data_IF_393930554323
#
_entry.id   IF_393930554323
#
_cell.length_a   1.000
_cell.length_b   1.000
_cell.length_c   1.000
_cell.angle_alpha   90.00
_cell.angle_beta   90.00
_cell.angle_gamma   90.00
#
_symmetry.space_group_name_H-M   'P 1'
#
loop_
_entity.id
_entity.type
_entity.pdbx_description
1 polymer ?
#
# COMPACT_ATOMS: atom_id res chain seq x y z
N UNK A 1 0.30 26.28 5.52
CA UNK A 1 1.35 25.36 5.65
C UNK A 1 2.15 24.82 4.59
N UNK A 2 3.64 25.55 4.92
CA UNK A 2 4.23 24.93 3.06
C UNK A 2 4.53 23.38 2.91
N UNK A 3 4.35 22.97 2.34
CA UNK A 3 4.11 21.30 2.01
C UNK A 3 4.92 20.91 1.06
N UNK A 4 5.94 21.72 0.12
CA UNK A 4 6.71 21.74 -0.56
C UNK A 4 7.99 21.01 -0.22
N UNK A 5 8.97 21.41 0.41
CA UNK A 5 9.85 21.95 1.00
C UNK A 5 10.88 20.69 1.99
N UNK A 6 9.85 19.68 2.92
CA UNK A 6 10.50 18.90 3.51
C UNK A 6 9.46 17.59 3.58
N UNK A 7 9.45 17.01 2.27
CA UNK A 7 8.59 15.72 2.30
C UNK A 7 9.08 14.40 3.27
N UNK A 8 10.74 14.57 3.74
CA UNK A 8 11.12 13.20 4.42
C UNK A 8 11.00 13.65 6.04
N UNK A 9 10.28 15.08 6.49
CA UNK A 9 10.48 15.17 7.70
C UNK A 9 8.91 16.02 8.49
N UNK A 10 8.01 16.23 7.46
CA UNK A 10 6.66 16.35 7.48
C UNK A 10 5.73 15.42 9.08
N UNK A 11 6.08 14.61 8.99
CA UNK A 11 5.59 13.47 9.84
C UNK A 11 6.14 13.94 11.31
N UNK A 12 7.13 14.63 11.26
CA UNK A 12 7.55 15.01 12.75
C UNK A 12 6.64 16.54 13.04
N UNK A 13 6.67 17.11 11.96
CA UNK A 13 5.97 18.50 12.15
C UNK A 13 4.78 18.63 13.44
N UNK A 14 4.57 18.90 14.14
CA UNK A 14 3.43 18.85 15.08
C UNK A 14 2.07 19.60 14.37
N UNK A 15 2.46 20.30 13.66
CA UNK A 15 1.17 21.12 13.19
C UNK A 15 0.58 20.04 11.90
N UNK A 16 1.34 19.33 11.06
CA UNK A 16 1.40 17.83 10.51
C UNK A 16 0.24 17.15 11.17
N UNK A 17 0.72 16.26 12.83
CA UNK A 17 0.14 15.27 13.12
C UNK A 17 -1.29 16.09 14.03
N UNK A 18 -1.36 17.30 13.83
CA UNK A 18 -2.51 17.72 14.78
C UNK A 18 -3.00 18.11 13.58
N UNK A 19 -2.92 18.20 12.00
CA UNK A 19 -3.98 18.41 11.11
C UNK A 19 -4.61 17.28 10.57
N UNK A 20 -3.78 15.96 10.70
CA UNK A 20 -3.99 14.84 10.38
C UNK A 20 -5.24 14.61 11.02
N UNK A 21 -5.27 14.60 12.46
CA UNK A 21 -6.43 14.33 13.21
C UNK A 21 -7.17 15.48 13.38
N UNK A 22 -7.24 16.72 13.04
CA UNK A 22 -8.39 17.56 12.60
C UNK A 22 -9.10 17.45 11.29
N UNK A 23 -8.41 16.38 10.64
CA UNK A 23 -9.25 16.17 8.79
C UNK A 23 -9.86 14.80 9.67
N UNK A 24 -9.42 13.96 10.12
CA UNK A 24 -10.05 12.34 11.00
C UNK A 24 -10.99 12.87 11.77
N UNK A 25 -10.99 14.25 12.24
CA UNK A 25 -12.16 14.20 12.83
C UNK A 25 -13.44 15.17 12.54
N UNK A 26 -13.33 15.79 11.08
CA UNK A 26 -14.00 16.35 10.51
C UNK A 26 -14.35 15.28 9.92
N UNK A 27 -14.06 14.06 9.03
CA UNK A 27 -14.28 13.42 8.30
C UNK A 27 -15.19 12.70 8.92
N UNK A 28 -15.08 12.00 10.13
CA UNK A 28 -15.84 11.38 11.32
C UNK A 28 -17.58 11.85 11.69
N UNK A 29 -17.04 13.71 11.61
CA UNK A 29 -18.58 14.22 12.12
C UNK A 29 -19.57 14.43 10.67
N UNK A 30 -18.98 14.55 9.33
CA UNK A 30 -19.20 14.40 8.24
C UNK A 30 -18.85 13.45 7.59
N UNK A 31 -20.18 12.20 7.66
CA UNK A 31 -19.55 11.22 6.56
C UNK A 31 -19.38 10.94 5.01
N UNK A 32 -20.69 11.49 4.78
CA UNK A 32 -21.61 11.95 3.32
C UNK A 32 -20.53 12.91 2.64
N UNK A 33 -19.89 14.11 3.56
CA UNK A 33 -19.18 14.75 2.89
C UNK A 33 -17.23 15.44 2.86
N UNK A 34 -16.95 14.24 4.11
CA UNK A 34 -15.33 14.51 4.77
C UNK A 34 -14.74 13.97 3.60
N UNK A 35 -13.93 14.68 3.45
CA UNK A 35 -12.74 14.11 2.40
C UNK A 35 -11.51 13.43 3.64
N UNK A 36 -11.42 12.70 3.52
CA UNK A 36 -10.30 11.95 4.66
C UNK A 36 -9.34 12.82 4.37
N UNK A 37 -8.48 12.62 5.31
CA UNK A 37 -6.80 13.36 5.13
C UNK A 37 -5.93 12.90 4.18
N UNK A 38 -6.04 11.20 3.87
CA UNK A 38 -5.61 10.62 3.05
C UNK A 38 -6.03 11.13 1.69
N UNK A 39 -6.77 11.44 1.30
CA UNK A 39 -7.51 11.71 0.31
C UNK A 39 -7.28 13.32 -0.16
N UNK A 40 -6.87 13.91 0.98
CA UNK A 40 -5.78 15.52 0.38
C UNK A 40 -4.60 14.82 0.59
N UNK A 41 -4.22 14.39 1.13
CA UNK A 41 -2.49 13.86 0.68
C UNK A 41 -2.12 13.45 -0.52
N UNK A 42 -2.89 12.05 -0.60
CA UNK A 42 -3.06 11.23 -2.23
C UNK A 42 -3.10 12.56 -3.30
N UNK A 43 -3.95 13.61 -3.17
CA UNK A 43 -4.16 14.25 -4.21
C UNK A 43 -2.99 15.54 -4.54
N UNK A 44 -2.52 15.83 -2.95
CA UNK A 44 -0.85 16.81 -3.03
C UNK A 44 -0.31 15.94 -3.40
N UNK A 45 0.01 14.89 -3.18
CA UNK A 45 1.80 14.04 -3.14
C UNK A 45 2.12 13.13 -4.28
N UNK A 46 0.72 12.35 -4.07
CA UNK A 46 0.41 10.96 -5.09
C UNK A 46 0.50 10.11 -4.04
N UNK A 47 0.34 8.34 -4.62
CA UNK A 47 0.20 7.57 -3.83
C UNK A 47 1.83 7.18 -3.83
N UNK A 48 2.42 6.83 -4.49
CA UNK A 48 3.85 6.23 -3.95
C UNK A 48 4.72 7.37 -3.05
N UNK A 49 4.60 8.63 -3.46
CA UNK A 49 5.33 9.54 -2.50
C UNK A 49 4.87 9.52 -1.58
N UNK A 50 3.35 9.36 -0.69
CA UNK A 50 2.62 9.25 0.39
C UNK A 50 3.36 8.18 0.99
N UNK A 51 3.26 7.07 0.50
CA UNK A 51 3.69 6.08 0.93
C UNK A 51 4.73 5.99 1.45
N UNK A 52 5.87 6.63 0.30
CA UNK A 52 7.53 6.62 0.95
C UNK A 52 7.52 7.45 2.08
N UNK A 53 6.69 8.47 2.23
CA UNK A 53 7.00 9.22 3.40
C UNK A 53 6.40 8.57 4.89
N UNK A 54 5.85 7.70 5.07
CA UNK A 54 5.07 6.61 5.77
C UNK A 54 6.41 5.52 6.06
N UNK A 55 6.97 5.38 5.01
CA UNK A 55 8.06 4.33 5.16
C UNK A 55 9.01 4.34 5.78
N UNK A 56 9.98 5.55 5.62
CA UNK A 56 10.34 6.82 6.14
C UNK A 56 10.26 6.61 7.52
N UNK A 57 9.43 7.34 7.88
CA UNK A 57 8.89 7.43 9.16
C UNK A 57 8.43 6.51 9.77
N UNK A 58 8.09 5.03 9.25
CA UNK A 58 8.34 4.07 10.23
C UNK A 58 9.77 3.37 10.65
N UNK A 59 10.53 3.84 9.97
CA UNK A 59 12.30 3.70 10.76
C UNK A 59 12.43 4.04 11.76
N UNK A 60 11.99 5.41 12.50
CA UNK A 60 11.83 5.98 13.52
C UNK A 60 11.16 5.71 14.82
N UNK A 61 11.86 5.70 16.17
CA UNK A 61 10.92 4.99 17.26
C UNK A 61 10.15 5.88 17.39
N UNK A 62 10.41 7.20 17.41
CA UNK A 62 9.62 8.03 17.81
C UNK A 62 8.27 8.57 17.01
N UNK A 63 8.55 7.96 15.65
CA UNK A 63 7.22 8.39 14.54
C UNK A 63 6.58 6.78 14.34
N UNK A 64 7.20 6.09 14.67
CA UNK A 64 7.27 4.12 14.05
C UNK A 64 5.42 4.32 14.47
N UNK A 65 4.63 4.24 15.68
CA UNK A 65 3.29 3.76 16.06
C UNK A 65 2.49 4.52 14.69
N UNK A 66 2.63 5.85 14.57
CA UNK A 66 1.90 6.42 13.62
C UNK A 66 1.71 6.39 12.35
N UNK A 67 3.49 6.15 12.16
CA UNK A 67 3.63 5.70 10.50
C UNK A 67 2.67 4.23 10.22
N UNK A 68 2.59 3.80 11.14
CA UNK A 68 2.14 1.94 11.41
C UNK A 68 0.29 2.18 10.99
N UNK A 69 -0.18 3.44 11.85
CA UNK A 69 -1.42 3.31 11.50
C UNK A 69 -1.41 4.14 10.64
N UNK A 70 -0.35 5.24 9.73
CA UNK A 70 -1.07 5.69 8.76
C UNK A 70 -0.79 4.46 7.72
N UNK A 71 -0.37 3.51 7.64
CA UNK A 71 -0.26 2.76 7.03
C UNK A 71 -1.49 1.87 6.36
N UNK A 72 -1.89 1.42 7.94
CA UNK A 72 -3.28 0.90 7.84
C UNK A 72 -4.37 1.77 7.15
N UNK A 73 -4.42 2.91 7.24
CA UNK A 73 -5.43 3.57 7.34
C UNK A 73 -5.52 3.98 5.49
N UNK A 74 -4.13 4.34 4.98
CA UNK A 74 -3.53 4.50 3.49
C UNK A 74 -4.29 2.83 2.79
N UNK A 75 -4.02 1.77 3.48
CA UNK A 75 -4.48 0.48 2.64
C UNK A 75 -5.94 0.56 2.76
N UNK A 76 -6.78 0.94 3.78
CA UNK A 76 -8.27 0.93 3.89
C UNK A 76 -8.69 1.81 2.96
N UNK A 77 -8.20 2.87 2.73
CA UNK A 77 -8.72 3.82 1.44
C UNK A 77 -8.43 3.96 0.57
N UNK A 78 -7.43 2.75 -0.13
CA UNK A 78 -6.93 2.46 -1.40
C UNK A 78 -8.28 1.41 -1.90
N UNK A 79 -8.74 0.39 -0.77
CA UNK A 79 -10.03 -0.61 -0.76
C UNK A 79 -10.67 0.19 -0.82
N UNK A 80 -11.19 1.13 0.18
CA UNK A 80 -12.59 1.91 -0.30
C UNK A 80 -13.17 2.89 -1.18
N UNK A 81 -11.77 3.11 -2.19
CA UNK A 81 -11.80 3.69 -3.78
C UNK A 81 -11.60 3.02 -4.91
N UNK A 82 -11.88 1.45 -4.07
CA UNK A 82 -11.32 0.58 -5.33
C UNK A 82 -10.39 0.84 -6.11
N UNK A 83 -8.84 1.36 -5.66
CA UNK A 83 -7.85 1.07 -5.87
C UNK A 83 -7.34 -0.35 -6.56
N UNK A 84 -6.93 -0.03 -8.12
CA UNK A 84 -6.85 -1.21 -8.52
C UNK A 84 -5.47 -2.14 -7.96
N UNK A 85 -5.32 -3.36 -7.75
CA UNK A 85 -4.07 -3.62 -7.33
C UNK A 85 -2.75 -3.49 -8.10
N UNK A 86 -2.91 -3.40 -8.94
CA UNK A 86 -1.90 -2.67 -9.98
C UNK A 86 -0.94 -1.24 -9.63
N UNK A 87 -2.05 -0.17 -9.61
CA UNK A 87 -1.89 0.97 -8.73
C UNK A 87 -1.10 0.84 -7.55
N UNK A 88 -1.68 -0.14 -6.87
CA UNK A 88 -1.38 -0.20 -5.67
C UNK A 88 -0.07 -0.81 -5.36
N UNK A 89 0.33 -1.85 -6.17
CA UNK A 89 1.79 -2.73 -6.77
C UNK A 89 2.49 -1.37 -7.13
N UNK A 90 2.60 -0.68 -7.97
CA UNK A 90 3.45 0.42 -8.37
C UNK A 90 2.70 1.47 -7.20
N UNK A 91 2.46 2.00 -6.32
CA UNK A 91 2.64 3.01 -5.68
C UNK A 91 3.41 2.55 -4.46
N UNK A 92 3.50 1.26 -4.22
CA UNK A 92 4.63 0.17 -3.10
C UNK A 92 5.77 0.06 -3.59
N UNK A 93 6.40 0.63 -4.32
CA UNK A 93 7.52 0.41 -5.78
C UNK A 93 7.52 -1.02 -5.70
N UNK A 94 6.77 -1.85 -5.93
CA UNK A 94 7.19 -3.09 -6.20
C UNK A 94 7.89 -3.56 -7.42
N UNK A 95 7.43 -2.76 -8.57
CA UNK A 95 7.29 -2.84 -9.64
C UNK A 95 8.86 -2.40 -10.03
N UNK A 96 9.49 -1.97 -8.52
CA UNK A 96 10.70 -1.77 -8.85
C UNK A 96 11.97 -2.80 -7.37
N UNK A 97 11.90 -3.72 -7.66
CA UNK A 97 12.04 -4.54 -6.43
C UNK A 97 12.98 -5.49 -7.75
N UNK A 98 14.16 -5.93 -7.52
CA UNK A 98 14.83 -6.37 -8.79
C UNK A 98 15.46 -7.85 -9.03
N UNK A 99 14.83 -8.57 -7.06
CA UNK A 99 15.23 -9.51 -6.64
C UNK A 99 14.30 -9.76 -5.42
N UNK A 100 14.34 -11.34 -4.94
CA UNK A 100 13.61 -11.93 -3.88
C UNK A 100 12.64 -11.12 -3.65
N UNK A 101 11.56 -10.57 -4.49
CA UNK A 101 10.53 -9.98 -4.13
C UNK A 101 9.30 -10.83 -3.32
N UNK A 102 9.34 -12.19 -3.04
CA UNK A 102 8.88 -13.01 -2.72
C UNK A 102 9.22 -13.15 -1.03
N UNK A 103 10.34 -12.54 -0.65
CA UNK A 103 10.73 -12.57 0.31
C UNK A 103 10.35 -10.48 1.02
N UNK A 104 10.11 -9.90 0.51
CA UNK A 104 10.05 -8.62 0.49
C UNK A 104 8.81 -8.73 1.29
N UNK A 105 8.98 -8.27 2.57
CA UNK A 105 7.42 -7.68 3.72
C UNK A 105 6.62 -7.19 2.61
N UNK A 106 7.01 -6.11 1.71
CA UNK A 106 5.52 -5.71 1.23
C UNK A 106 5.04 -6.06 0.16
N UNK A 107 5.68 -6.95 -0.99
CA UNK A 107 5.09 -7.55 -1.17
C UNK A 107 3.65 -9.11 -0.55
N UNK A 108 3.88 -9.15 0.41
CA UNK A 108 3.50 -9.80 1.34
C UNK A 108 2.10 -8.90 1.61
N UNK A 109 2.18 -7.91 2.09
CA UNK A 109 1.33 -7.38 2.47
C UNK A 109 0.46 -6.60 1.03
N UNK A 110 0.88 -6.43 -0.14
CA UNK A 110 0.45 -5.91 -0.95
C UNK A 110 -0.67 -7.43 -1.69
N UNK A 111 -0.07 -8.78 -1.47
CA UNK A 111 -0.88 -10.21 -1.71
C UNK A 111 -2.56 -9.76 -0.47
N UNK A 112 -1.69 -9.68 0.67
CA UNK A 112 -2.56 -9.02 1.58
C UNK A 112 -3.73 -8.21 1.44
N UNK A 113 -3.29 -6.86 0.24
CA UNK A 113 -4.88 -5.84 0.01
C UNK A 113 -5.13 -6.46 -0.91
N UNK A 114 -5.04 -7.40 -2.23
CA UNK A 114 -5.37 -7.92 -3.09
C UNK A 114 -6.50 -8.69 -2.66
N UNK A 115 -6.61 -9.59 -1.57
CA UNK A 115 -7.16 -10.75 -1.11
C UNK A 115 -8.62 -10.01 -0.08
N UNK A 116 -7.88 -8.58 0.65
CA UNK A 116 -8.90 -8.16 1.03
C UNK A 116 -9.66 -6.88 -0.04
N UNK A 117 -9.19 -6.44 -0.81
CA UNK A 117 -9.71 -5.75 -1.91
C UNK A 117 -11.07 -6.90 -2.94
N UNK A 118 -10.53 -8.35 -2.89
CA UNK A 118 -11.19 -9.22 -3.84
C UNK A 118 -12.58 -9.18 -2.84
N UNK A 119 -12.30 -9.71 -1.08
CA UNK A 119 -13.43 -9.52 -0.20
C UNK A 119 -14.29 -9.12 0.05
N UNK A 120 -13.91 -7.47 -0.45
CA UNK A 120 -15.08 -6.21 -0.75
C UNK A 120 -15.71 -6.57 -2.20
N UNK A 121 -14.78 -6.73 -2.83
CA UNK A 121 -15.16 -6.52 -4.47
C UNK A 121 -15.58 -8.05 -5.28
N UNK A 122 -16.73 -8.73 -4.66
CA UNK A 122 -16.49 -10.28 -4.89
C UNK A 122 -17.09 -10.41 -6.60
N UNK A 123 -17.60 -9.57 -7.03
CA UNK A 123 -18.27 -9.56 -8.49
C UNK A 123 -17.39 -9.28 -10.06
N UNK A 124 -15.93 -8.67 -9.51
CA UNK A 124 -14.81 -8.27 -9.93
C UNK A 124 -13.46 -8.34 -9.42
N UNK A 125 -12.90 -10.31 -9.13
CA UNK A 125 -11.94 -10.63 -8.35
C UNK A 125 -10.54 -10.10 -9.29
N UNK A 126 -9.72 -9.05 -8.56
CA UNK A 126 -8.37 -9.21 -9.00
C UNK A 126 -8.01 -10.19 -9.19
N UNK A 127 -6.85 -10.45 -9.92
CA UNK A 127 -5.73 -11.76 -10.16
C UNK A 127 -4.73 -11.23 -9.91
N UNK A 128 -3.37 -11.67 -9.32
CA UNK A 128 -2.05 -11.01 -8.86
C UNK A 128 -1.46 -11.45 -10.22
N UNK A 129 -1.05 -12.36 -11.16
CA UNK A 129 -0.56 -13.12 -12.26
C UNK A 129 -0.60 -11.88 -13.40
N UNK A 130 -1.54 -11.40 -13.88
CA UNK A 130 -1.45 -10.47 -14.81
C UNK A 130 -0.63 -9.02 -14.05
N UNK A 131 -0.71 -8.89 -12.49
CA UNK A 131 0.27 -7.39 -11.99
C UNK A 131 1.33 -8.15 -12.30
N UNK A 132 1.94 -9.05 -11.88
CA UNK A 132 3.29 -9.41 -12.09
C UNK A 132 4.05 -9.42 -13.33
N UNK A 133 3.20 -9.95 -14.14
CA UNK A 133 3.23 -10.72 -15.67
C UNK A 133 3.97 -9.14 -16.45
N UNK A 134 3.35 -8.07 -15.64
CA UNK A 134 3.59 -6.53 -16.34
C UNK A 134 5.02 -6.09 -15.62
N UNK A 135 5.18 -6.55 -14.88
CA UNK A 135 6.66 -5.84 -14.19
C UNK A 135 7.79 -6.70 -14.08
N UNK A 136 7.71 -8.32 -14.40
CA UNK A 136 8.52 -9.24 -14.19
C UNK A 136 8.66 -10.56 -15.19
N UNK A 137 10.01 -10.70 -15.54
CA UNK A 137 10.02 -11.44 -16.83
C UNK A 137 9.49 -13.20 -16.29
N UNK A 138 9.26 -14.11 -17.53
CA UNK A 138 8.45 -14.77 -17.33
C UNK A 138 9.68 -16.12 -16.26
N UNK A 139 10.48 -15.75 -16.22
CA UNK A 139 11.74 -16.28 -15.54
C UNK A 139 11.83 -15.93 -13.90
N UNK A 140 11.60 -14.74 -13.84
CA UNK A 140 11.54 -14.33 -12.63
C UNK A 140 9.86 -15.39 -11.99
N UNK A 141 9.01 -15.28 -12.54
CA UNK A 141 7.92 -15.60 -11.93
C UNK A 141 7.99 -16.96 -11.88
N UNK A 142 8.36 -18.29 -12.54
CA UNK A 142 9.10 -18.97 -12.40
C UNK A 142 9.53 -19.60 -10.98
N UNK A 143 10.68 -18.85 -11.11
CA UNK A 143 11.23 -18.60 -9.82
C UNK A 143 10.72 -18.06 -8.46
N UNK A 144 9.44 -17.68 -8.75
CA UNK A 144 9.00 -17.18 -7.65
C UNK A 144 8.40 -18.60 -7.24
N UNK A 145 7.12 -19.15 -8.26
CA UNK A 145 6.50 -20.14 -8.04
C UNK A 145 7.08 -21.36 -7.50
N UNK A 146 8.06 -21.62 -7.88
CA UNK A 146 8.90 -22.31 -7.38
C UNK A 146 9.43 -22.57 -5.65
N UNK A 147 10.30 -21.02 -5.91
CA UNK A 147 10.30 -20.92 -4.30
C UNK A 147 8.88 -21.27 -3.29
N UNK A 148 7.81 -20.23 -3.82
CA UNK A 148 7.05 -20.57 -3.02
C UNK A 148 6.01 -22.08 -2.53
N UNK A 149 6.68 -23.34 -3.65
CA UNK A 149 6.09 -24.57 -3.81
C UNK A 149 7.22 -24.99 -2.77
N UNK A 150 8.51 -24.61 -3.05
CA UNK A 150 9.54 -25.54 -2.02
C UNK A 150 9.60 -24.93 -0.29
N UNK A 151 8.94 -23.20 -0.14
CA UNK A 151 8.99 -22.82 1.05
C UNK A 151 7.81 -22.93 2.02
N UNK A 152 6.69 -24.06 2.00
CA UNK A 152 6.24 -24.06 2.49
C UNK A 152 4.88 -23.49 2.61
N UNK A 153 4.95 -22.04 1.77
CA UNK A 153 3.85 -21.27 1.92
C UNK A 153 2.90 -21.64 1.04
N UNK A 154 1.30 -21.86 2.13
CA UNK A 154 0.40 -22.59 1.51
C UNK A 154 0.18 -22.65 -0.07
N UNK A 155 -0.27 -23.56 -0.61
CA UNK A 155 -0.99 -23.78 -1.75
C UNK A 155 -1.49 -23.07 -2.42
N UNK A 156 -2.13 -22.36 -1.80
CA UNK A 156 -3.15 -20.77 -1.95
C UNK A 156 -2.72 -19.97 -2.70
N UNK A 157 -1.38 -19.65 -2.18
CA UNK A 157 -0.61 -18.49 -3.17
C UNK A 157 0.48 -19.09 -4.46
N UNK A 158 0.45 -20.34 -4.46
CA UNK A 158 1.11 -21.03 -5.80
C UNK A 158 -0.10 -20.76 -6.62
N UNK A 159 -1.40 -21.45 -6.55
CA UNK A 159 -2.72 -21.11 -7.44
C UNK A 159 -2.83 -19.81 -7.92
N UNK A 160 -3.04 -18.82 -7.17
CA UNK A 160 -3.05 -17.66 -7.37
C UNK A 160 -2.11 -17.03 -8.44
N UNK A 161 -1.51 -17.88 -8.68
CA UNK A 161 0.02 -17.06 -9.80
C UNK A 161 -0.05 -17.92 -10.86
N UNK A 162 -0.54 -19.13 -10.88
CA UNK A 162 -1.12 -19.84 -12.21
C UNK A 162 -2.28 -19.74 -13.01
N UNK A 163 -2.91 -19.28 -12.30
CA UNK A 163 -4.37 -18.89 -12.78
C UNK A 163 -4.55 -17.56 -13.58
#
# INVERSE_FOLDING_TARGET
MRLDKEKYWLLYLPQFTDWLRYVDDLSAKNPTKGTSAFSTLTSHYGDAALYKMIEEAAKFAGTKDLATKLQKELMQHWIATAKSPDDVFHAMNLDKAKQNILSNPEFTAWAKYVDDFNAKYPENPALMAPVLSKYYSDGTLIEMVAVAISGGVSKRVATKIQD
#
